data_IF_104890363034
#
_entry.id   IF_104890363034
#
_cell.length_a   1.000
_cell.length_b   1.000
_cell.length_c   1.000
_cell.angle_alpha   90.00
_cell.angle_beta   90.00
_cell.angle_gamma   90.00
#
_symmetry.space_group_name_H-M   'P 1'
#
loop_
_entity.id
_entity.type
_entity.pdbx_description
1 polymer ?
#
# COMPACT_ATOMS: atom_id res chain seq x y z
N UNK A 1 12.41 -23.12 -11.99
CA UNK A 1 13.74 -23.59 -11.48
C UNK A 1 14.17 -25.23 -11.91
N UNK A 2 15.38 -24.87 -12.44
CA UNK A 2 15.92 -26.30 -13.23
C UNK A 2 16.85 -26.60 -12.56
N UNK A 3 18.47 -26.26 -12.63
CA UNK A 3 19.53 -26.94 -11.41
C UNK A 3 18.97 -27.63 -10.31
N UNK A 4 18.56 -27.18 -9.20
CA UNK A 4 18.46 -27.39 -8.47
C UNK A 4 17.84 -29.00 -8.37
N UNK A 5 16.76 -29.37 -9.66
CA UNK A 5 16.23 -30.68 -9.51
C UNK A 5 17.38 -31.65 -10.01
N UNK A 6 18.30 -31.84 -9.97
CA UNK A 6 19.36 -32.79 -10.84
C UNK A 6 20.27 -32.67 -9.66
N UNK A 7 20.82 -31.73 -8.89
CA UNK A 7 21.66 -31.91 -7.90
C UNK A 7 21.55 -31.33 -6.48
N UNK A 8 21.98 -31.97 -5.52
CA UNK A 8 22.00 -31.63 -4.02
C UNK A 8 21.86 -30.15 -3.85
N UNK A 9 21.01 -29.38 -3.77
CA UNK A 9 21.23 -28.10 -3.48
C UNK A 9 20.47 -27.20 -2.03
N UNK A 10 21.38 -26.17 -1.61
CA UNK A 10 21.18 -25.93 -0.53
C UNK A 10 21.23 -24.17 -0.53
N UNK A 11 20.46 -23.08 0.76
CA UNK A 11 20.39 -22.04 0.34
C UNK A 11 21.74 -21.80 1.19
N UNK A 12 22.44 -20.16 0.34
CA UNK A 12 23.29 -19.72 0.58
C UNK A 12 22.98 -18.99 1.76
N UNK A 13 24.23 -18.18 2.93
CA UNK A 13 23.69 -17.25 3.96
C UNK A 13 22.81 -16.03 3.78
N UNK A 14 22.83 -15.49 2.46
CA UNK A 14 21.75 -14.22 2.29
C UNK A 14 20.17 -14.62 2.12
N UNK A 15 20.36 -16.21 0.96
CA UNK A 15 19.02 -16.33 1.14
C UNK A 15 18.55 -17.30 2.59
N UNK A 16 19.35 -17.97 3.38
CA UNK A 16 18.81 -18.33 4.65
C UNK A 16 18.60 -17.23 5.31
N UNK A 17 18.68 -16.26 5.64
CA UNK A 17 19.04 -14.40 6.29
C UNK A 17 17.35 -14.04 5.72
N UNK A 18 17.42 -13.95 4.36
CA UNK A 18 15.83 -13.63 3.91
C UNK A 18 15.21 -13.99 3.72
N UNK A 19 14.55 -15.54 3.82
CA UNK A 19 14.05 -16.66 4.04
C UNK A 19 13.22 -16.85 5.80
N UNK A 20 14.53 -16.74 6.09
CA UNK A 20 14.31 -16.53 8.04
C UNK A 20 13.41 -15.18 8.57
N UNK A 21 13.68 -13.86 7.91
CA UNK A 21 13.03 -12.67 8.43
C UNK A 21 11.70 -12.96 7.67
N UNK A 22 11.64 -13.29 6.47
CA UNK A 22 10.12 -12.94 5.69
C UNK A 22 9.40 -13.79 6.66
N UNK A 23 9.85 -15.23 6.75
CA UNK A 23 8.94 -16.11 7.33
C UNK A 23 8.59 -16.04 8.60
N UNK A 24 9.72 -15.23 9.69
CA UNK A 24 9.28 -14.63 10.80
C UNK A 24 7.32 -13.60 10.54
N UNK A 25 7.81 -12.78 9.56
CA UNK A 25 7.20 -11.37 8.81
C UNK A 25 5.83 -11.97 8.88
N UNK A 26 5.71 -13.40 8.39
CA UNK A 26 4.47 -14.19 8.09
C UNK A 26 4.09 -15.44 9.06
N UNK A 27 4.78 -15.34 10.30
CA UNK A 27 4.46 -15.83 11.17
C UNK A 27 3.71 -15.01 12.34
N UNK A 28 3.80 -14.90 13.90
CA UNK A 28 3.49 -14.73 15.03
C UNK A 28 4.56 -13.39 15.10
N UNK A 29 4.34 -12.28 15.12
CA UNK A 29 5.10 -10.89 15.45
C UNK A 29 4.78 -10.01 16.33
N UNK A 30 5.20 -9.37 16.73
CA UNK A 30 5.57 -8.33 17.77
C UNK A 30 4.22 -7.29 17.49
N UNK A 31 3.09 -7.41 18.31
CA UNK A 31 2.09 -6.52 17.86
C UNK A 31 2.02 -5.02 18.64
N UNK A 32 1.34 -3.68 18.34
CA UNK A 32 0.94 -3.89 17.03
C UNK A 32 2.10 -4.00 15.69
N UNK A 33 1.33 -4.95 14.52
CA UNK A 33 1.96 -5.01 13.33
C UNK A 33 1.89 -4.23 12.59
N UNK A 34 1.96 -2.87 12.09
CA UNK A 34 2.22 -2.34 10.73
C UNK A 34 2.66 -2.67 10.00
N UNK A 35 2.11 -2.82 8.59
CA UNK A 35 2.53 -2.77 7.47
C UNK A 35 2.52 -1.57 6.18
N UNK A 36 3.63 -1.09 5.36
CA UNK A 36 2.86 -0.28 4.44
C UNK A 36 3.58 -0.51 3.06
N UNK A 37 2.67 -0.66 2.45
CA UNK A 37 2.35 -0.72 0.48
C UNK A 37 2.45 0.38 -0.37
N UNK A 38 3.23 0.43 -1.16
CA UNK A 38 3.86 1.66 -2.04
C UNK A 38 3.89 0.79 -3.41
N UNK A 39 3.57 1.54 -4.05
CA UNK A 39 3.97 1.11 -5.65
C UNK A 39 3.10 1.52 -6.95
N UNK A 40 2.84 1.09 -7.93
CA UNK A 40 2.61 1.75 -9.24
C UNK A 40 0.66 1.38 -9.58
N UNK A 41 1.15 -0.82 -9.72
CA UNK A 41 -0.05 -0.91 -9.73
C UNK A 41 -0.78 -1.93 -8.66
N UNK A 42 -2.29 -1.93 -8.93
CA UNK A 42 -2.90 -2.44 -7.71
C UNK A 42 -3.06 -4.08 -8.02
N UNK A 43 -3.55 -4.59 -9.77
CA UNK A 43 -3.56 -6.08 -9.48
C UNK A 43 -2.52 -7.12 -9.04
N UNK A 44 -0.95 -6.26 -9.29
CA UNK A 44 -0.09 -7.01 -9.16
C UNK A 44 0.21 -7.38 -7.47
N UNK A 45 -0.25 -6.18 -6.46
CA UNK A 45 -0.63 -6.06 -5.24
C UNK A 45 -1.58 -6.46 -4.50
N UNK A 46 -2.65 -6.44 -4.86
CA UNK A 46 -4.15 -6.73 -3.95
C UNK A 46 -3.83 -8.07 -3.04
N UNK A 47 -3.17 -9.43 -4.14
CA UNK A 47 -3.39 -10.52 -3.53
C UNK A 47 -1.91 -10.44 -2.28
N UNK A 48 -1.31 -9.15 -2.28
CA UNK A 48 0.03 -9.42 -0.94
C UNK A 48 -0.70 -8.85 0.03
N UNK A 49 -1.79 -7.41 0.12
CA UNK A 49 -2.61 -6.70 0.77
C UNK A 49 -3.41 -7.39 1.44
N UNK A 50 -4.19 -7.83 0.75
CA UNK A 50 -5.44 -8.82 1.10
C UNK A 50 -4.63 -10.34 2.22
N UNK A 51 -3.21 -10.90 1.45
CA UNK A 51 -2.81 -11.78 2.71
C UNK A 51 -2.06 -10.84 3.84
N UNK A 52 -2.44 -10.06 4.39
CA UNK A 52 -1.77 -8.96 5.39
C UNK A 52 -3.21 -8.67 6.22
N UNK A 53 -4.39 -8.97 5.36
CA UNK A 53 -5.72 -8.40 6.33
C UNK A 53 -5.69 -9.55 7.42
N UNK A 54 -6.09 -9.15 8.61
CA UNK A 54 -6.32 -9.99 9.81
C UNK A 54 -5.05 -10.53 10.66
N UNK A 55 -3.85 -10.22 10.13
CA UNK A 55 -1.97 -10.30 10.25
C UNK A 55 -1.82 -9.01 10.85
N UNK A 56 -1.68 -8.07 9.87
CA UNK A 56 -1.33 -6.40 10.32
C UNK A 56 -2.44 -6.02 11.31
N UNK A 57 -2.12 -5.66 12.15
CA UNK A 57 -3.04 -4.17 12.79
C UNK A 57 -3.27 -2.93 12.26
N UNK A 58 -2.14 -2.68 11.37
CA UNK A 58 -1.91 -1.80 10.63
C UNK A 58 -1.88 -1.60 9.17
N UNK A 59 -2.83 -1.14 8.15
CA UNK A 59 -2.06 -1.44 6.87
C UNK A 59 -2.31 0.06 5.80
N UNK A 60 -0.98 0.69 5.81
CA UNK A 60 -0.72 2.01 5.30
C UNK A 60 -0.38 1.38 3.85
N UNK A 61 -1.59 2.02 2.41
CA UNK A 61 -1.22 2.05 1.26
C UNK A 61 -0.82 3.33 0.97
N UNK A 62 0.13 3.73 0.45
CA UNK A 62 0.59 4.80 -0.86
C UNK A 62 1.27 4.41 -2.21
N UNK A 63 1.59 5.57 -3.07
CA UNK A 63 1.48 5.52 -4.31
C UNK A 63 0.49 5.41 -5.18
N UNK A 64 0.60 5.07 -6.55
CA UNK A 64 -0.47 5.00 -7.52
C UNK A 64 -0.92 3.76 -7.45
N UNK A 65 -0.77 3.01 -6.23
CA UNK A 65 -1.28 1.54 -5.71
C UNK A 65 -2.26 1.93 -5.06
N UNK A 66 -2.90 3.24 -3.97
CA UNK A 66 -3.58 4.05 -3.53
C UNK A 66 -5.22 4.22 -4.53
N UNK A 67 -4.90 4.55 -5.58
CA UNK A 67 -5.70 5.30 -6.71
C UNK A 67 -6.74 4.49 -6.54
N UNK A 68 -6.91 2.91 -7.53
CA UNK A 68 -8.11 2.17 -7.24
C UNK A 68 -8.96 2.23 -6.15
N UNK A 69 -8.00 2.24 -4.79
CA UNK A 69 -9.14 2.18 -3.50
C UNK A 69 -9.41 3.77 -3.39
N UNK A 70 -9.01 4.87 -3.71
CA UNK A 70 -9.27 5.90 -3.43
C UNK A 70 -10.78 6.17 -4.80
N UNK A 71 -10.28 5.75 -5.66
CA UNK A 71 -11.66 6.09 -6.64
C UNK A 71 -13.02 4.82 -6.35
N UNK A 72 -12.72 3.99 -5.94
CA UNK A 72 -14.26 3.46 -4.85
C UNK A 72 -14.48 3.71 -3.97
N UNK A 73 -13.68 5.20 -3.27
CA UNK A 73 -14.61 5.64 -2.17
C UNK A 73 -14.79 7.31 -2.80
N UNK A 74 -15.21 7.27 -3.99
CA UNK A 74 -15.43 8.43 -4.70
C UNK A 74 -14.38 9.74 -4.60
N UNK A 75 -13.49 9.08 -4.45
CA UNK A 75 -12.04 10.47 -4.77
C UNK A 75 -11.90 10.96 -6.13
N UNK A 76 -11.41 12.22 -6.23
CA UNK A 76 -11.62 12.79 -7.93
C UNK A 76 -9.96 13.15 -7.70
N UNK A 77 -9.36 12.15 -8.55
CA UNK A 77 -8.06 11.84 -8.85
C UNK A 77 -7.49 13.12 -10.05
N UNK A 78 -8.36 13.44 -10.15
CA UNK A 78 -8.23 14.32 -11.59
C UNK A 78 -7.24 13.59 -12.96
N UNK A 79 -6.28 13.59 -13.29
CA UNK A 79 -5.18 13.08 -14.57
C UNK A 79 -4.53 12.03 -13.74
N UNK A 80 -4.91 11.43 -12.91
CA UNK A 80 -4.10 10.48 -11.95
C UNK A 80 -4.21 8.93 -12.57
N UNK A 81 -3.36 8.37 -13.16
CA UNK A 81 -3.95 6.90 -13.80
C UNK A 81 -4.92 5.98 -12.11
N UNK A 82 -5.70 5.85 -13.10
CA UNK A 82 -6.43 4.80 -11.99
C UNK A 82 -6.54 3.09 -12.82
N UNK A 83 -6.42 1.69 -12.37
CA UNK A 83 -6.40 0.77 -13.11
C UNK A 83 -7.84 0.63 -12.92
N UNK A 84 -8.20 0.19 -14.16
CA UNK A 84 -9.75 0.18 -14.49
C UNK A 84 -10.29 -1.44 -13.98
N UNK A 85 -11.53 -1.91 -13.52
CA UNK A 85 -11.73 -3.27 -13.75
C UNK A 85 -12.04 -3.54 -12.04
N UNK A 86 -11.26 -2.94 -11.34
CA UNK A 86 -10.73 -3.29 -9.79
C UNK A 86 -11.57 -2.89 -8.66
N UNK A 87 -12.80 -2.30 -9.11
CA UNK A 87 -14.07 -1.86 -8.46
C UNK A 87 -14.74 -3.14 -7.25
N UNK A 88 -14.70 -3.80 -8.03
CA UNK A 88 -15.75 -4.95 -6.89
C UNK A 88 -14.52 -5.86 -6.22
N UNK A 89 -13.01 -5.88 -6.89
CA UNK A 89 -12.06 -6.37 -5.80
C UNK A 89 -11.79 -5.85 -4.47
N UNK A 90 -11.57 -4.10 -4.63
CA UNK A 90 -11.25 -3.10 -3.99
C UNK A 90 -12.52 -3.09 -2.61
N UNK A 91 -13.54 -3.56 -2.83
CA UNK A 91 -14.73 -3.20 -1.97
C UNK A 91 -14.69 -4.53 -1.21
N UNK A 92 -14.69 -6.00 -2.13
CA UNK A 92 -14.42 -7.16 -1.48
C UNK A 92 -13.07 -6.75 -0.01
N UNK A 93 -12.03 -5.90 -1.00
CA UNK A 93 -10.89 -6.10 -0.15
C UNK A 93 -11.34 -5.37 1.09
N UNK A 94 -11.98 -4.23 1.37
CA UNK A 94 -12.23 -3.17 2.80
C UNK A 94 -13.75 -4.25 3.63
N UNK A 95 -14.53 -5.01 2.86
CA UNK A 95 -15.06 -6.05 3.69
C UNK A 95 -14.31 -6.78 4.06
N UNK A 96 -13.33 -7.62 3.69
CA UNK A 96 -12.24 -8.33 4.61
C UNK A 96 -11.40 -7.57 5.58
N UNK A 97 -11.19 -6.19 5.22
CA UNK A 97 -10.55 -5.84 6.09
C UNK A 97 -11.09 -5.18 7.42
N UNK A 98 -12.14 -4.77 7.04
CA UNK A 98 -13.37 -4.74 8.10
C UNK A 98 -13.79 -6.11 9.09
N UNK A 99 -13.86 -7.11 8.99
CA UNK A 99 -14.19 -8.33 9.36
C UNK A 99 -13.10 -8.90 9.97
N UNK A 100 -11.50 -8.57 9.46
CA UNK A 100 -10.86 -8.78 9.92
C UNK A 100 -10.48 -7.83 11.03
N UNK A 101 -10.70 -7.00 11.24
CA UNK A 101 -10.28 -5.78 12.17
C UNK A 101 -8.69 -4.97 12.15
N UNK A 102 -8.60 -5.50 10.56
CA UNK A 102 -7.27 -4.40 10.41
C UNK A 102 -7.11 -2.83 9.79
N UNK A 103 -6.70 -2.28 10.52
CA UNK A 103 -6.84 -0.57 10.30
C UNK A 103 -6.58 -0.90 8.50
N UNK A 104 -7.24 -0.16 7.51
CA UNK A 104 -6.52 0.49 6.77
C UNK A 104 -6.49 1.83 6.74
N UNK A 105 -5.14 2.96 6.03
CA UNK A 105 -5.18 3.45 6.33
C UNK A 105 -4.79 4.17 4.75
N UNK A 106 -5.41 5.36 3.89
CA UNK A 106 -5.05 5.85 2.46
C UNK A 106 -4.80 7.07 2.75
N UNK A 107 -4.53 7.89 1.50
CA UNK A 107 -3.89 9.14 1.42
C UNK A 107 -5.03 9.75 1.92
N UNK A 108 -5.01 11.09 2.72
CA UNK A 108 -6.41 11.60 2.67
C UNK A 108 -5.75 13.20 2.22
N UNK A 109 -4.47 13.40 1.31
CA UNK A 109 -4.32 14.52 0.65
C UNK A 109 -2.90 14.06 -0.26
N UNK A 110 -2.88 14.82 -1.18
CA UNK A 110 -1.54 14.19 -2.21
C UNK A 110 -1.12 15.61 -3.11
N UNK A 111 0.33 15.47 -2.82
CA UNK A 111 1.37 16.30 -3.37
C UNK A 111 1.02 16.09 -5.55
N UNK A 112 0.62 16.90 -6.12
CA UNK A 112 0.68 16.69 -7.30
C UNK A 112 1.19 17.79 -8.15
N UNK A 113 1.94 17.66 -9.57
CA UNK A 113 2.04 18.11 -10.71
C UNK A 113 1.22 18.38 -11.25
N UNK A 114 1.09 19.42 -12.20
CA UNK A 114 0.40 20.17 -13.13
C UNK A 114 0.85 21.29 -13.74
N UNK A 115 0.62 20.91 -15.65
CA UNK A 115 0.72 21.41 -16.68
C UNK A 115 1.35 22.60 -16.64
N UNK A 116 2.67 23.51 -16.71
CA UNK A 116 2.39 25.14 -16.80
C UNK A 116 2.71 25.43 -15.31
N UNK A 117 2.78 24.49 -14.17
CA UNK A 117 2.74 25.08 -13.01
C UNK A 117 4.98 24.72 -12.96
N UNK A 118 5.32 25.24 -11.93
CA UNK A 118 6.59 25.23 -11.91
C UNK A 118 6.98 24.00 -10.64
N UNK A 119 6.23 24.67 -9.26
CA UNK A 119 6.18 24.36 -8.08
C UNK A 119 4.93 23.06 -8.10
N UNK A 120 5.25 22.12 -7.24
CA UNK A 120 4.32 20.91 -6.27
C UNK A 120 3.38 21.75 -6.02
N UNK A 121 1.75 21.18 -5.80
CA UNK A 121 0.69 21.88 -5.02
C UNK A 121 0.12 20.71 -4.44
N UNK A 122 -0.29 21.19 -3.36
CA UNK A 122 -1.22 20.06 -2.10
C UNK A 122 -2.66 20.13 -2.09
N UNK A 123 -3.01 19.20 -2.56
CA UNK A 123 -4.24 19.23 -2.40
C UNK A 123 -4.67 17.85 -1.65
N UNK A 124 -6.29 18.29 -1.08
CA UNK A 124 -7.14 16.89 -0.09
C UNK A 124 -7.47 16.51 -1.29
N UNK A 125 -7.75 14.84 -1.41
CA UNK A 125 -8.12 13.83 -2.52
C UNK A 125 -9.10 14.21 -3.03
N UNK A 126 -10.45 15.12 -2.42
CA UNK A 126 -11.92 15.37 -2.48
C UNK A 126 -11.73 16.91 -3.64
N UNK A 127 -10.53 17.30 -3.60
CA UNK A 127 -10.41 18.83 -4.65
C UNK A 127 -8.96 18.68 -5.43
N UNK A 128 -8.80 17.95 -6.18
CA UNK A 128 -7.78 17.67 -6.92
C UNK A 128 -8.51 18.19 -8.18
N UNK A 129 -7.39 19.11 -8.73
CA UNK A 129 -8.05 19.42 -10.20
C UNK A 129 -7.92 18.30 -11.48
N UNK A 130 -8.68 18.58 -12.12
CA UNK A 130 -8.82 17.76 -13.24
C UNK A 130 -7.51 17.47 -14.08
N UNK A 131 -6.91 18.65 -14.60
CA UNK A 131 -5.46 18.45 -15.10
C UNK A 131 -4.20 18.09 -14.23
N UNK A 132 -4.34 17.49 -12.99
CA UNK A 132 -3.41 17.47 -11.89
C UNK A 132 -3.45 15.99 -11.94
N UNK A 133 -2.03 15.51 -11.92
CA UNK A 133 -1.23 14.40 -11.77
C UNK A 133 -0.74 14.28 -10.28
N UNK A 134 -1.17 13.36 -9.20
CA UNK A 134 -0.67 13.19 -7.70
C UNK A 134 0.35 12.07 -7.92
N UNK A 135 1.65 12.58 -7.49
CA UNK A 135 3.24 12.27 -7.77
C UNK A 135 3.18 11.68 -5.81
N UNK A 136 2.99 12.30 -5.19
CA UNK A 136 3.48 12.02 -3.84
C UNK A 136 2.02 12.18 -2.64
N UNK A 137 2.55 11.74 -1.61
CA UNK A 137 1.44 11.65 -0.51
C UNK A 137 1.97 13.02 -0.09
N UNK A 138 0.09 13.64 0.50
CA UNK A 138 0.48 15.20 1.25
C UNK A 138 1.25 15.05 2.36
N UNK A 139 1.12 16.15 3.21
CA UNK A 139 1.89 16.19 4.55
C UNK A 139 0.55 16.11 5.38
N UNK A 140 -0.60 16.42 5.46
CA UNK A 140 -1.74 15.36 5.98
C UNK A 140 -1.40 14.20 6.30
N UNK A 141 -1.61 13.03 5.47
CA UNK A 141 -1.32 11.96 5.36
C UNK A 141 0.55 11.36 5.67
N UNK A 142 1.50 12.03 5.37
CA UNK A 142 2.47 12.19 5.92
C UNK A 142 2.72 11.86 7.21
N UNK A 143 2.06 12.80 7.92
CA UNK A 143 1.36 12.80 9.53
C UNK A 143 0.73 11.75 10.24
N UNK A 144 -0.27 11.16 9.53
CA UNK A 144 -0.96 10.24 9.89
C UNK A 144 -0.42 9.01 9.81
N UNK A 145 0.35 8.97 8.72
CA UNK A 145 1.01 7.32 8.50
C UNK A 145 2.33 7.55 9.59
N UNK A 146 2.78 8.63 10.06
CA UNK A 146 4.07 8.50 11.14
C UNK A 146 2.99 8.25 12.75
N UNK A 147 2.37 8.60 12.67
CA UNK A 147 1.63 8.55 13.82
C UNK A 147 0.81 7.22 14.28
N UNK A 148 0.30 6.54 12.65
CA UNK A 148 -0.02 4.99 13.25
C UNK A 148 1.52 4.22 13.30
N UNK A 149 2.08 4.45 12.13
CA UNK A 149 3.78 3.24 12.56
C UNK A 149 4.31 3.46 13.56
N UNK A 150 3.88 5.00 14.72
CA UNK A 150 4.80 5.51 15.95
C UNK A 150 4.02 3.84 16.83
N UNK A 151 2.90 4.11 16.91
CA UNK A 151 2.58 2.83 18.08
C UNK A 151 2.25 1.54 17.66
N UNK A 152 3.18 1.07 16.60
CA UNK A 152 3.33 -0.54 15.95
C UNK A 152 4.63 -0.88 16.74
N UNK A 153 5.05 -1.97 16.89
CA UNK A 153 6.02 -2.96 17.40
C UNK A 153 7.36 -3.55 16.01
N UNK A 154 6.19 -3.85 15.07
CA UNK A 154 6.62 -4.22 14.58
C UNK A 154 6.22 -3.53 12.77
N UNK A 155 7.46 -3.45 11.55
CA UNK A 155 7.07 -3.02 10.47
C UNK A 155 7.65 -3.54 9.26
#
# INVERSE_FOLDING_TARGET
VGVPKRLPSFAGLLVEREVRELSRLLGPTERPYGVVVGGAKVADKLPLLTSFLGRADVLLIGGALANPFLAGRGARLGASPVEGGLAEAVAAFFGTAADAGTEVLLPTDVVVERPGRAEPETYPIDRIPDDAIAQDIGPATRAAFVAALARTRTV
#
